data_IF_967632822797
#
_entry.id   IF_967632822797
#
_cell.length_a   1.000
_cell.length_b   1.000
_cell.length_c   1.000
_cell.angle_alpha   90.00
_cell.angle_beta   90.00
_cell.angle_gamma   90.00
#
_symmetry.space_group_name_H-M   'P 1'
#
loop_
_entity.id
_entity.type
_entity.pdbx_description
1 polymer ?
#
# COMPACT_ATOMS: atom_id res chain seq x y z
N UNK A 1 17.98 -25.73 -10.33
CA UNK A 1 16.41 -25.22 -10.46
C UNK A 1 17.23 -23.59 -10.16
N UNK A 2 16.36 -23.31 -11.03
CA UNK A 2 16.65 -21.24 -10.74
C UNK A 2 15.76 -20.71 -9.93
N UNK A 3 15.88 -20.20 -8.58
CA UNK A 3 15.31 -19.77 -8.04
C UNK A 3 14.43 -18.40 -8.10
N UNK A 4 13.07 -18.08 -8.74
CA UNK A 4 12.44 -16.42 -8.91
C UNK A 4 12.26 -15.10 -8.03
N UNK A 5 13.40 -14.42 -7.90
CA UNK A 5 13.49 -13.89 -6.92
C UNK A 5 13.12 -12.34 -7.40
N UNK A 6 11.93 -11.33 -6.66
CA UNK A 6 11.52 -10.11 -6.66
C UNK A 6 12.10 -9.32 -6.22
N UNK A 7 13.05 -8.15 -7.19
CA UNK A 7 13.65 -6.95 -6.39
C UNK A 7 12.39 -5.88 -6.18
N UNK A 8 12.24 -5.15 -5.38
CA UNK A 8 11.18 -4.91 -5.11
C UNK A 8 10.99 -3.38 -4.01
N UNK A 9 10.84 -1.93 -4.10
CA UNK A 9 10.80 -1.08 -3.19
C UNK A 9 8.94 -0.67 -3.20
N UNK A 10 8.97 -0.34 -2.10
CA UNK A 10 7.57 0.50 -2.05
C UNK A 10 7.59 1.96 -1.32
N UNK A 11 7.04 3.05 -2.12
CA UNK A 11 6.94 4.13 -1.46
C UNK A 11 6.02 5.22 -2.19
N UNK A 12 5.33 6.11 -1.49
CA UNK A 12 4.32 7.03 -1.34
C UNK A 12 4.66 8.40 -1.17
N UNK A 13 3.81 9.35 -1.55
CA UNK A 13 4.12 10.56 -1.68
C UNK A 13 2.13 11.17 -1.48
N UNK A 14 2.53 12.09 -0.41
CA UNK A 14 0.60 13.12 -0.17
C UNK A 14 0.15 13.68 -1.94
N UNK A 15 1.85 13.87 -2.50
CA UNK A 15 1.60 14.77 -3.65
C UNK A 15 1.08 16.12 -3.01
N UNK A 16 0.91 17.50 -4.05
CA UNK A 16 0.73 18.93 -3.81
C UNK A 16 -0.82 19.01 -3.66
N UNK A 17 -1.94 18.54 -3.16
CA UNK A 17 -2.70 18.63 -3.23
C UNK A 17 -3.42 18.76 -1.81
N UNK A 18 -3.25 16.95 -1.45
CA UNK A 18 -4.22 16.78 0.02
C UNK A 18 -3.09 16.82 1.23
N UNK A 19 -3.93 16.85 2.38
CA UNK A 19 -3.65 16.92 3.59
C UNK A 19 -3.41 15.81 4.01
N UNK A 20 -4.12 14.68 3.86
CA UNK A 20 -3.50 12.87 4.09
C UNK A 20 -3.00 12.27 2.98
N UNK A 21 -2.31 11.44 3.09
CA UNK A 21 -2.24 10.38 2.25
C UNK A 21 -2.78 8.84 2.63
N UNK A 22 -3.62 8.89 1.78
CA UNK A 22 -4.70 7.49 2.12
C UNK A 22 -4.26 6.82 1.42
N UNK A 23 -3.13 6.33 0.66
CA UNK A 23 -2.76 5.08 0.00
C UNK A 23 -1.66 4.48 1.11
N UNK A 24 -1.82 3.16 0.86
CA UNK A 24 -1.11 2.11 1.56
C UNK A 24 -0.32 1.10 0.41
N UNK A 25 1.01 0.52 1.16
CA UNK A 25 1.32 -0.36 0.23
C UNK A 25 2.11 -1.70 0.61
N UNK A 26 1.89 -3.35 0.04
CA UNK A 26 2.75 -3.97 0.37
C UNK A 26 3.63 -4.56 -0.62
N UNK A 27 4.89 -4.41 -0.07
CA UNK A 27 6.18 -5.28 -0.73
C UNK A 27 6.81 -6.66 -0.37
N UNK A 28 6.58 -7.28 -0.90
CA UNK A 28 7.00 -8.57 -0.31
C UNK A 28 7.74 -9.36 -1.53
N UNK A 29 8.25 -10.53 -1.18
CA UNK A 29 8.92 -11.79 -2.37
C UNK A 29 8.37 -12.20 -3.11
N UNK A 30 6.80 -12.11 -2.56
CA UNK A 30 6.15 -13.27 -3.28
C UNK A 30 4.35 -12.54 -4.00
N UNK A 31 4.37 -11.24 -3.06
CA UNK A 31 2.99 -10.28 -3.45
C UNK A 31 3.70 -8.69 -3.61
N UNK A 32 2.70 -8.33 -4.26
CA UNK A 32 3.42 -6.78 -4.25
C UNK A 32 1.59 -5.90 -4.55
N UNK A 33 1.56 -4.87 -3.19
CA UNK A 33 -0.09 -4.30 -3.87
C UNK A 33 0.02 -3.17 -3.24
N UNK A 34 -1.07 -2.48 -3.88
CA UNK A 34 -1.37 -0.90 -3.46
C UNK A 34 -2.74 -0.79 -3.37
N UNK A 35 -3.56 -0.15 -1.92
CA UNK A 35 -4.65 0.33 -1.94
C UNK A 35 -4.41 1.74 -1.97
N UNK A 36 -5.61 2.27 -2.29
CA UNK A 36 -6.05 3.56 -2.89
C UNK A 36 -7.37 3.57 -2.02
N UNK A 37 -6.85 4.46 -0.04
CA UNK A 37 -7.62 4.91 0.25
C UNK A 37 -9.17 5.92 0.02
N UNK A 38 -10.14 5.54 -0.24
CA UNK A 38 -11.33 6.71 -0.32
C UNK A 38 -12.56 6.70 1.14
N UNK A 39 -12.62 8.22 0.96
CA UNK A 39 -13.41 8.16 2.49
C UNK A 39 -13.58 10.00 2.52
N UNK A 40 -12.62 10.65 2.25
CA UNK A 40 -12.28 11.56 3.75
C UNK A 40 -12.41 11.29 5.12
N UNK A 41 -12.11 12.39 6.05
CA UNK A 41 -11.74 12.60 7.21
C UNK A 41 -12.09 11.28 7.86
N UNK A 42 -11.05 10.72 9.49
CA UNK A 42 -10.35 9.97 9.33
C UNK A 42 -10.50 7.98 8.31
N UNK A 43 -11.01 7.97 7.29
CA UNK A 43 -11.34 6.87 6.81
C UNK A 43 -10.81 5.98 5.55
N UNK A 44 -10.47 6.74 4.71
CA UNK A 44 -9.81 6.32 4.05
C UNK A 44 -8.45 5.62 4.28
N UNK A 45 -7.29 6.05 4.95
CA UNK A 45 -6.06 5.48 5.63
C UNK A 45 -6.09 4.72 6.40
N UNK A 46 -7.51 4.37 7.21
CA UNK A 46 -7.91 3.29 7.71
C UNK A 46 -8.40 2.00 6.82
N UNK A 47 -8.94 2.26 6.10
CA UNK A 47 -9.03 1.41 4.93
C UNK A 47 -8.18 0.95 4.27
N UNK A 48 -7.47 1.58 3.58
CA UNK A 48 -6.54 0.97 2.77
C UNK A 48 -5.31 0.42 3.60
N UNK A 49 -5.08 0.82 4.21
CA UNK A 49 -4.16 -0.18 5.76
C UNK A 49 -4.53 -1.58 5.85
N UNK A 50 -6.01 -1.04 6.43
CA UNK A 50 -6.67 -2.85 6.48
C UNK A 50 -6.24 -3.58 5.06
N UNK A 51 -6.68 -3.26 4.06
CA UNK A 51 -6.28 -4.04 2.97
C UNK A 51 -5.24 -4.78 2.80
N UNK A 52 -4.14 -3.86 2.79
CA UNK A 52 -2.87 -4.38 2.35
C UNK A 52 -2.07 -5.42 3.76
N UNK A 53 -2.87 -5.02 4.94
CA UNK A 53 -2.57 -6.05 5.98
C UNK A 53 -2.99 -7.08 5.85
N UNK A 54 -4.56 -7.49 5.29
CA UNK A 54 -5.08 -8.59 5.33
C UNK A 54 -4.36 -9.42 4.20
N UNK A 55 -4.08 -8.76 3.38
CA UNK A 55 -2.98 -9.46 2.29
C UNK A 55 -1.78 -9.89 2.37
N UNK A 56 -1.13 -9.46 3.90
CA UNK A 56 0.52 -9.46 4.42
C UNK A 56 0.12 -10.58 5.54
N UNK A 57 -1.15 -11.38 5.51
CA UNK A 57 -1.06 -12.42 6.68
C UNK A 57 -1.13 -13.57 5.59
#
# INVERSE_FOLDING_TARGET
MAHLSLRYAAGTDIGRRRRVNEDSALAGPSLLAVADGMGGHPHGDVASAAAVTALAE
#
